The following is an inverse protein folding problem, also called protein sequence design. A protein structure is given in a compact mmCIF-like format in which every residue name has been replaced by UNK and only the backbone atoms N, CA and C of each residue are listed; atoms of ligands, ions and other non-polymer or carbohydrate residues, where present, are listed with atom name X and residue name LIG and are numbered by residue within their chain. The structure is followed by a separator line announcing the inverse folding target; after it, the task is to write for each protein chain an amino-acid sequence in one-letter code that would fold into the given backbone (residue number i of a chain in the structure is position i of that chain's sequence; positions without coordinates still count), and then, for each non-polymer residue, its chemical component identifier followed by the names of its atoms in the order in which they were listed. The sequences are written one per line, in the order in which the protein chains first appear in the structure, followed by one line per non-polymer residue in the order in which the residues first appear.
data_IF_817967740770
#
_entry.id   IF_817967740770
#
_cell.length_a   1.000
_cell.length_b   1.000
_cell.length_c   1.000
_cell.angle_alpha   90.00
_cell.angle_beta   90.00
_cell.angle_gamma   90.00
#
_symmetry.space_group_name_H-M   'P 1'
#
loop_
_entity.id
_entity.type
_entity.pdbx_description
1 polymer ?
#
# COMPACT_ATOMS: atom_id res chain seq x y z
N UNK A 1 4.81 22.77 8.78
CA UNK A 1 3.95 22.71 8.08
C UNK A 1 2.97 22.60 8.67
N UNK A 2 1.78 23.51 9.45
CA UNK A 2 0.62 22.70 9.87
C UNK A 2 -0.18 21.66 9.33
N UNK A 3 -0.54 20.49 10.06
CA UNK A 3 -1.12 18.92 9.73
C UNK A 3 -2.36 19.97 8.73
N UNK A 4 -3.40 20.54 8.94
CA UNK A 4 -4.76 21.01 8.08
C UNK A 4 -4.10 21.31 6.27
N UNK A 5 -2.81 22.37 6.78
CA UNK A 5 -2.04 22.27 5.47
C UNK A 5 -1.79 21.47 4.52
N UNK A 6 -0.57 20.13 5.20
CA UNK A 6 -0.60 18.84 4.72
C UNK A 6 -1.62 18.07 4.13
N UNK A 7 -2.21 17.83 4.98
CA UNK A 7 -3.52 17.48 4.48
C UNK A 7 -4.60 18.03 3.80
N UNK A 8 -4.49 18.97 3.57
CA UNK A 8 -4.89 19.77 2.12
C UNK A 8 -4.11 19.45 0.45
N UNK A 9 -3.07 19.46 0.89
CA UNK A 9 -1.87 19.07 -0.31
C UNK A 9 -2.11 17.73 -0.86
N UNK A 10 -2.11 16.96 0.19
CA UNK A 10 -2.37 15.71 0.11
C UNK A 10 -3.37 15.35 -0.56
N UNK A 11 -4.49 15.77 -0.22
CA UNK A 11 -6.26 15.68 -0.92
C UNK A 11 -6.13 15.93 -2.29
N UNK A 12 -5.38 17.62 -2.51
CA UNK A 12 -5.24 17.93 -4.28
C UNK A 12 -4.05 17.06 -4.87
N UNK A 13 -3.48 16.41 -4.46
CA UNK A 13 -3.10 14.90 -5.04
C UNK A 13 -3.64 13.44 -5.11
N UNK A 14 -4.63 13.69 -4.31
CA UNK A 14 -5.62 12.58 -4.61
C UNK A 14 -5.68 11.40 -3.65
N UNK A 15 -4.78 11.77 -2.23
CA UNK A 15 -4.49 11.37 -1.29
C UNK A 15 -5.63 11.99 -0.19
N UNK A 16 -6.74 11.28 0.16
CA UNK A 16 -7.95 11.98 0.90
C UNK A 16 -8.27 10.95 1.90
N UNK A 17 -8.10 11.40 3.24
CA UNK A 17 -8.85 10.87 4.41
C UNK A 17 -10.03 10.08 4.27
N UNK A 18 -10.00 8.71 4.53
CA UNK A 18 -11.42 8.10 4.68
C UNK A 18 -12.93 8.76 5.26
N UNK A 19 -13.93 8.56 4.58
CA UNK A 19 -15.29 9.65 4.84
C UNK A 19 -14.73 9.72 6.70
N UNK A 20 -15.28 8.25 7.34
CA UNK A 20 -15.72 8.04 8.65
C UNK A 20 -13.97 8.31 9.62
N UNK A 21 -12.78 8.82 9.08
CA UNK A 21 -11.38 9.52 9.57
C UNK A 21 -11.72 10.89 9.73
N UNK A 22 -10.97 11.23 11.23
CA UNK A 22 -10.91 12.60 11.96
C UNK A 22 -9.36 12.50 12.03
N UNK A 23 -9.52 13.88 12.34
CA UNK A 23 -7.98 14.50 12.73
C UNK A 23 -7.58 14.26 13.95
N UNK A 24 -8.52 13.73 15.05
CA UNK A 24 -7.84 12.90 15.88
C UNK A 24 -7.98 11.65 16.24
N UNK A 25 -8.18 10.95 14.84
CA UNK A 25 -7.72 9.33 14.66
C UNK A 25 -6.30 9.67 14.37
N UNK A 26 -6.07 10.82 13.63
CA UNK A 26 -4.31 10.65 13.17
C UNK A 26 -3.33 10.98 14.66
N UNK A 27 -3.89 12.03 15.24
CA UNK A 27 -3.52 12.67 16.33
C UNK A 27 -3.52 11.57 17.48
N UNK A 28 -3.80 10.16 17.29
CA UNK A 28 -3.56 9.27 18.51
C UNK A 28 -2.82 8.72 18.61
N UNK A 29 -2.44 8.63 17.02
CA UNK A 29 -0.71 8.26 16.99
C UNK A 29 0.50 9.12 17.23
N UNK A 30 0.37 9.59 16.74
CA UNK A 30 1.56 10.84 17.18
C UNK A 30 1.04 12.54 17.22
N UNK A 31 1.63 12.57 18.26
CA UNK A 31 1.31 14.54 18.38
C UNK A 31 1.39 15.16 17.24
N UNK A 32 0.71 16.54 17.44
CA UNK A 32 0.46 17.16 16.35
C UNK A 32 1.91 17.75 15.87
N UNK A 33 2.87 18.22 17.25
CA UNK A 33 4.11 18.72 16.92
C UNK A 33 5.23 17.93 15.90
N UNK A 34 5.37 16.45 16.02
CA UNK A 34 5.85 15.79 15.22
C UNK A 34 5.47 15.66 14.10
N UNK A 35 3.70 15.65 14.07
CA UNK A 35 3.47 15.85 12.87
C UNK A 35 3.82 16.85 11.39
N UNK A 36 3.93 18.45 12.08
CA UNK A 36 4.53 19.42 11.88
C UNK A 36 5.69 19.81 11.40
N UNK A 37 6.57 19.39 12.66
CA UNK A 37 8.09 18.99 11.88
C UNK A 37 8.48 18.38 11.68
N UNK A 38 8.15 16.77 10.94
CA UNK A 38 8.52 16.01 9.81
C UNK A 38 7.19 16.30 8.88
N UNK A 39 6.88 17.01 7.92
CA UNK A 39 5.90 17.13 7.26
C UNK A 39 5.94 16.11 6.00
N UNK A 40 4.74 15.65 5.47
CA UNK A 40 4.48 14.72 4.88
C UNK A 40 4.98 13.62 4.90
N UNK A 41 6.22 13.15 4.82
CA UNK A 41 6.81 11.78 5.24
C UNK A 41 5.95 11.13 6.41
N UNK A 42 5.93 11.48 7.50
CA UNK A 42 5.24 10.72 8.71
C UNK A 42 3.71 10.63 8.35
N UNK A 43 3.56 11.81 7.88
CA UNK A 43 2.02 11.90 7.01
C UNK A 43 1.40 10.74 6.52
N UNK A 44 2.07 10.55 5.44
CA UNK A 44 2.35 9.48 4.46
C UNK A 44 2.48 8.03 5.14
N UNK A 45 3.34 7.87 5.95
CA UNK A 45 3.65 6.70 6.75
C UNK A 45 2.03 6.51 8.03
N UNK A 46 1.57 7.79 8.27
CA UNK A 46 0.27 7.35 8.94
C UNK A 46 -0.77 7.34 8.12
N UNK A 47 -1.20 7.87 6.69
CA UNK A 47 -1.94 7.12 5.67
C UNK A 47 -2.08 5.75 5.07
N UNK A 48 -0.48 5.12 5.62
CA UNK A 48 -0.61 4.09 4.99
C UNK A 48 -0.70 3.15 6.38
N UNK A 49 -1.56 3.30 7.18
CA UNK A 49 -1.83 2.51 8.18
C UNK A 49 -2.93 2.60 8.73
N UNK A 50 -3.66 1.49 9.34
CA UNK A 50 -5.25 1.39 10.30
C UNK A 50 -5.35 2.82 11.66
N UNK A 51 -6.48 2.82 11.07
CA UNK A 51 -6.40 3.76 13.03
C UNK A 51 -6.33 3.07 14.54
N UNK A 52 -5.17 3.43 15.54
CA UNK A 52 -4.50 2.77 16.61
C UNK A 52 -5.65 2.64 17.43
N UNK A 53 -6.67 2.76 17.69
CA UNK A 53 -8.28 3.36 18.48
C UNK A 53 -8.97 2.43 17.68
N UNK A 54 -10.09 2.30 18.85
CA UNK A 54 -11.17 1.76 18.40
C UNK A 54 -12.18 2.81 17.63
N UNK A 55 -13.00 2.01 16.61
CA UNK A 55 -13.46 1.02 15.91
C UNK A 55 -11.46 0.57 15.62
N UNK A 56 -10.93 -0.99 15.68
CA UNK A 56 -10.09 -0.89 14.92
C UNK A 56 -10.51 -1.59 13.65
N UNK A 57 -9.28 -1.87 12.21
CA UNK A 57 -9.70 -1.95 11.04
C UNK A 57 -9.93 -1.10 10.23
N UNK A 58 -10.15 0.47 10.85
CA UNK A 58 -10.57 1.40 9.99
C UNK A 58 -9.36 1.92 9.72
N UNK A 59 -8.85 1.84 7.79
CA UNK A 59 -7.70 2.48 7.22
C UNK A 59 -7.82 4.05 7.47
N UNK A 60 -7.06 4.59 7.08
CA UNK A 60 -6.65 6.02 7.58
C UNK A 60 -6.93 6.96 5.64
N UNK A 61 -6.41 6.11 5.02
CA UNK A 61 -6.53 6.29 3.45
C UNK A 61 -6.58 4.86 2.60
N UNK A 62 -7.20 4.84 1.38
CA UNK A 62 -7.33 3.34 0.83
C UNK A 62 -6.21 3.88 -0.41
N UNK A 63 -5.45 4.94 -0.92
CA UNK A 63 -4.35 5.01 -1.36
C UNK A 63 -3.17 4.71 -1.02
N UNK A 64 -3.06 4.72 0.36
CA UNK A 64 -1.31 4.80 0.74
C UNK A 64 -1.67 3.21 2.05
N UNK A 65 -0.58 2.42 2.03
CA UNK A 65 -0.25 1.39 2.39
C UNK A 65 1.24 1.05 3.23
N UNK A 66 1.00 1.19 3.73
CA UNK A 66 2.29 0.79 4.97
C UNK A 66 2.29 -0.70 4.78
N UNK A 67 3.08 -1.47 3.72
CA UNK A 67 3.28 -2.93 3.54
C UNK A 67 4.30 -3.29 3.85
N UNK A 68 4.55 -4.41 5.00
CA UNK A 68 5.30 -4.92 5.90
C UNK A 68 5.19 -6.42 4.99
N UNK A 69 6.50 -6.59 4.43
CA UNK A 69 6.70 -7.76 3.58
C UNK A 69 7.26 -8.95 4.44
N UNK A 70 7.49 -8.83 5.43
CA UNK A 70 8.24 -10.16 6.48
C UNK A 70 6.55 -10.44 7.46
N UNK A 71 5.52 -11.19 6.39
CA UNK A 71 4.33 -11.25 6.74
C UNK A 71 3.57 -12.45 6.76
N UNK A 72 4.67 -13.51 5.94
CA UNK A 72 3.77 -14.92 5.30
C UNK A 72 4.05 -15.71 5.58
N UNK A 73 2.67 -16.39 6.54
CA UNK A 73 2.66 -17.66 7.29
C UNK A 73 1.36 -18.33 7.06
N UNK A 74 0.79 -18.33 6.54
CA UNK A 74 -0.63 -19.37 6.36
C UNK A 74 -0.81 -18.83 4.79
N UNK A 75 -1.68 -19.53 4.33
CA UNK A 75 -2.70 -19.91 3.29
C UNK A 75 -3.90 -18.47 3.45
N UNK A 76 -3.72 -17.53 2.43
CA UNK A 76 -4.96 -16.35 2.78
C UNK A 76 -3.95 -14.66 3.06
N UNK A 77 -2.64 -15.71 3.19
CA UNK A 77 -1.55 -13.74 3.22
C UNK A 77 -1.75 -13.60 2.25
N UNK A 78 -1.30 -13.84 0.76
CA UNK A 78 -1.17 -13.62 -0.36
C UNK A 78 -2.72 -12.78 -0.59
N UNK A 79 -3.71 -13.69 -0.25
CA UNK A 79 -5.09 -13.01 -1.01
C UNK A 79 -5.00 -11.62 -0.28
N UNK A 80 -4.96 -11.70 0.79
CA UNK A 80 -4.66 -10.20 1.79
C UNK A 80 -4.19 -9.20 1.29
N UNK A 81 -2.74 -9.39 0.76
CA UNK A 81 -1.98 -8.89 -0.28
C UNK A 81 -2.35 -7.94 -1.31
N UNK A 82 -2.94 -9.15 -2.15
CA UNK A 82 -3.64 -8.60 -3.43
C UNK A 82 -5.19 -8.12 -3.58
N UNK A 83 -6.44 -8.05 -2.21
CA UNK A 83 -6.62 -7.41 -1.83
C UNK A 83 -6.63 -5.57 -1.90
N UNK A 84 -5.42 -5.95 -0.59
CA UNK A 84 -4.95 -4.38 -0.33
C UNK A 84 -4.33 -3.80 -1.80
N UNK A 85 -3.52 -4.21 -2.80
CA UNK A 85 -2.78 -3.61 -3.75
C UNK A 85 -4.16 -3.63 -4.88
N UNK A 86 -4.80 -4.34 -5.11
CA UNK A 86 -6.57 -3.38 -5.75
C UNK A 86 -7.44 -2.37 -4.74
N UNK A 87 -7.14 -2.23 -3.93
CA UNK A 87 -7.80 -1.22 -2.55
C UNK A 87 -7.05 -0.19 -3.48
N UNK A 88 -5.73 0.13 -3.21
CA UNK A 88 -4.64 1.05 -3.61
C UNK A 88 -4.96 1.19 -5.03
N UNK A 89 -5.34 0.45 -6.11
CA UNK A 89 -5.61 0.88 -7.00
C UNK A 89 -6.98 1.60 -7.30
N UNK A 90 -7.83 1.76 -6.56
CA UNK A 90 -9.41 2.30 -5.85
C UNK A 90 -10.38 1.19 -6.77
N UNK A 91 -10.68 0.10 -6.93
CA UNK A 91 -11.09 -1.21 -6.94
C UNK A 91 -10.39 -2.49 -6.48
N UNK A 92 -11.05 -2.55 -5.66
CA UNK A 92 -10.87 -3.55 -4.04
C UNK A 92 -11.34 -4.94 -5.53
N UNK A 93 -12.43 -4.93 -6.45
CA UNK A 93 -12.96 -5.92 -6.92
C UNK A 93 -12.07 -6.22 -8.02
N UNK A 94 -11.26 -5.54 -8.48
CA UNK A 94 -10.51 -5.49 -9.64
C UNK A 94 -9.99 -7.04 -10.67
N UNK A 95 -9.09 -7.91 -9.06
CA UNK A 95 -8.56 -9.08 -9.73
C UNK A 95 -9.67 -10.08 -8.91
N UNK A 96 -10.74 -11.20 -9.33
CA UNK A 96 -11.66 -11.68 -9.07
C UNK A 96 -11.00 -13.09 -8.83
N UNK A 97 -11.40 -14.08 -7.91
CA UNK A 97 -11.36 -15.40 -7.70
C UNK A 97 -9.74 -15.92 -6.93
N UNK A 98 -9.57 -14.45 -6.57
CA UNK A 98 -8.19 -14.68 -5.59
C UNK A 98 -8.08 -16.11 -4.38
N UNK A 99 -6.88 -16.33 -4.65
CA UNK A 99 -6.25 -17.62 -4.00
C UNK A 99 -5.04 -18.08 -3.81
N UNK A 100 -4.44 -18.51 -2.93
CA UNK A 100 -3.62 -18.95 -2.22
C UNK A 100 -3.42 -19.85 -2.09
N UNK A 101 -2.55 -20.70 -1.72
CA UNK A 101 -1.78 -21.87 -1.01
C UNK A 101 -0.08 -21.68 -0.49
N UNK A 102 -0.27 -21.73 0.75
CA UNK A 102 1.19 -21.69 1.25
C UNK A 102 1.83 -23.17 2.06
N UNK A 103 2.45 -23.66 1.59
CA UNK A 103 3.27 -24.55 2.59
C UNK A 103 4.73 -24.17 2.83
N UNK A 104 5.32 -23.31 4.06
CA UNK A 104 5.95 -23.35 4.02
C UNK A 104 7.40 -24.37 4.60
N UNK A 105 6.47 -26.05 5.34
CA UNK A 105 7.30 -26.58 5.69
C UNK A 105 7.85 -27.33 4.27
N UNK A 106 6.89 -27.45 3.58
CA UNK A 106 7.38 -28.36 2.34
C UNK A 106 7.98 -27.70 1.03
N UNK A 107 7.55 -26.33 0.77
CA UNK A 107 8.28 -25.08 0.12
C UNK A 107 7.26 -25.39 -1.07
N UNK A 108 6.37 -25.21 -0.81
CA UNK A 108 4.78 -25.31 -1.76
C UNK A 108 4.28 -24.43 -1.84
N UNK A 109 4.16 -23.31 -2.49
CA UNK A 109 3.47 -21.93 -2.51
C UNK A 109 3.50 -21.48 -3.93
N UNK A 110 1.74 -20.59 -3.78
CA UNK A 110 1.54 -20.56 -5.14
C UNK A 110 -0.12 -19.62 -4.94
N UNK A 111 0.00 -18.50 -5.55
CA UNK A 111 -1.00 -17.33 -6.14
C UNK A 111 -1.80 -17.61 -7.53
N UNK A 112 -3.22 -17.81 -7.33
CA UNK A 112 -4.48 -17.56 -8.01
C UNK A 112 -5.16 -16.34 -8.44
N UNK A 113 -5.18 -15.98 -9.54
CA UNK A 113 -6.53 -15.30 -9.79
C UNK A 113 -6.81 -14.17 -11.25
N UNK A 114 -8.07 -14.08 -11.24
CA UNK A 114 -8.81 -13.71 -12.46
C UNK A 114 -8.59 -12.17 -12.94
N UNK A 115 -8.04 -12.52 -13.64
CA UNK A 115 -8.08 -10.71 -14.29
C UNK A 115 -9.36 -10.80 -15.93
N UNK A 116 -10.44 -9.89 -15.80
CA UNK A 116 -10.99 -10.42 -16.62
C UNK A 116 -11.52 -11.88 -17.34
N UNK A 117 -11.36 -12.34 -18.08
CA UNK A 117 -11.72 -13.59 -18.75
C UNK A 117 -10.17 -14.43 -17.95
N UNK A 118 -9.07 -13.90 -17.91
CA UNK A 118 -7.42 -14.90 -18.02
C UNK A 118 -7.61 -15.00 -16.42
N UNK A 119 -7.20 -16.26 -16.15
CA UNK A 119 -6.66 -17.06 -15.18
C UNK A 119 -5.12 -17.05 -15.31
N UNK A 120 -4.85 -16.43 -13.97
CA UNK A 120 -2.75 -16.45 -13.47
C UNK A 120 -2.92 -17.08 -12.72
N UNK A 121 -1.24 -17.96 -12.69
CA UNK A 121 -1.00 -18.45 -11.93
C UNK A 121 -0.03 -18.41 -11.82
N UNK A 122 0.89 -18.04 -10.60
CA UNK A 122 1.90 -17.73 -10.19
C UNK A 122 2.98 -18.79 -8.77
N UNK A 123 3.95 -20.03 -9.37
CA UNK A 123 4.72 -20.21 -8.18
C UNK A 123 5.28 -19.17 -7.47
N UNK A 124 5.00 -19.39 -6.05
CA UNK A 124 5.42 -18.18 -5.15
C UNK A 124 7.00 -19.08 -4.75
N UNK A 125 7.67 -17.91 -4.57
CA UNK A 125 9.51 -18.83 -3.75
C UNK A 125 8.93 -18.44 -2.54
N UNK A 126 9.26 -19.32 -1.69
CA UNK A 126 8.71 -19.36 -0.33
C UNK A 126 10.12 -18.86 0.73
N UNK A 127 10.35 -18.09 1.23
CA UNK A 127 11.32 -17.01 1.97
C UNK A 127 11.23 -16.63 3.35
N UNK A 128 11.09 -18.19 4.30
CA UNK A 128 10.41 -18.12 5.57
C UNK A 128 9.35 -17.00 5.45
N UNK A 129 9.01 -16.08 6.20
CA UNK A 129 7.75 -14.99 6.24
C UNK A 129 8.17 -13.89 5.28
N UNK A 130 8.95 -13.80 4.34
CA UNK A 130 8.69 -12.70 3.42
C UNK A 130 8.36 -13.01 2.50
N UNK A 131 7.52 -12.31 1.89
CA UNK A 131 6.25 -11.93 0.68
C UNK A 131 7.70 -11.92 -0.57
N UNK A 132 7.15 -12.62 -1.70
CA UNK A 132 7.95 -13.09 -3.37
C UNK A 132 7.18 -11.64 -3.94
N UNK A 133 8.57 -10.76 -3.82
CA UNK A 133 8.65 -9.42 -4.53
C UNK A 133 7.96 -9.94 -5.89
N UNK A 134 8.83 -10.16 -6.42
CA UNK A 134 8.84 -10.51 -7.77
C UNK A 134 7.54 -11.11 -8.65
N UNK A 135 6.52 -12.18 -7.81
CA UNK A 135 5.33 -12.51 -7.89
C UNK A 135 4.51 -11.44 -7.64
N UNK A 136 4.34 -10.67 -6.62
CA UNK A 136 3.86 -9.55 -6.51
C UNK A 136 4.47 -8.53 -7.37
N UNK A 137 5.43 -8.28 -8.16
CA UNK A 137 5.42 -7.16 -9.05
C UNK A 137 4.36 -7.88 -10.29
N UNK A 138 4.64 -8.98 -10.97
CA UNK A 138 3.38 -9.34 -11.66
C UNK A 138 1.94 -8.81 -11.48
N UNK A 139 1.43 -9.26 -10.32
CA UNK A 139 0.49 -9.01 -9.71
C UNK A 139 0.05 -7.05 -9.90
N UNK A 140 1.18 -6.36 -9.38
CA UNK A 140 1.54 -4.97 -9.24
C UNK A 140 0.81 -4.48 -10.78
N UNK A 141 1.63 -5.12 -11.67
CA UNK A 141 2.14 -4.70 -13.58
C UNK A 141 0.23 -4.91 -13.62
N UNK A 142 -0.33 -6.16 -13.27
CA UNK A 142 -2.07 -6.73 -13.66
C UNK A 142 -2.42 -5.27 -13.39
N UNK A 143 -2.32 -4.84 -12.08
CA UNK A 143 -3.37 -3.70 -11.43
C UNK A 143 -3.05 -2.18 -12.34
N UNK A 144 -1.77 -2.13 -13.38
CA UNK A 144 -1.26 -0.92 -13.74
C UNK A 144 -2.36 -0.47 -14.71
N UNK A 145 -3.29 0.81 -14.89
CA UNK A 145 -3.80 1.25 -15.70
C UNK A 145 -4.21 2.89 -15.32
N UNK A 146 -4.42 3.48 -16.24
CA UNK A 146 -4.99 5.24 -16.57
C UNK A 146 -3.80 5.59 -16.07
N UNK A 147 -2.34 5.14 -16.82
CA UNK A 147 -1.00 5.67 -16.38
C UNK A 147 -0.62 6.02 -15.09
N UNK A 148 -1.58 5.12 -14.30
CA UNK A 148 -1.32 5.06 -12.72
C UNK A 148 -0.20 4.01 -12.80
N UNK A 149 0.69 3.93 -11.69
CA UNK A 149 1.49 2.69 -11.36
C UNK A 149 2.27 2.78 -9.61
N UNK A 150 2.48 1.47 -9.17
CA UNK A 150 2.51 1.48 -7.51
C UNK A 150 4.22 2.61 -7.55
N UNK A 151 4.44 3.40 -6.61
CA UNK A 151 5.90 3.80 -5.83
C UNK A 151 5.51 3.43 -4.51
N UNK A 152 6.63 3.85 -4.22
CA UNK A 152 7.18 3.34 -2.72
C UNK A 152 8.26 4.43 -2.41
N UNK A 153 7.59 4.85 -0.84
CA UNK A 153 9.01 5.32 -0.14
C UNK A 153 9.16 4.31 0.88
N UNK A 154 10.70 4.62 0.99
CA UNK A 154 11.24 3.72 1.98
C UNK A 154 11.29 4.05 3.74
N UNK A 155 10.68 3.38 4.43
CA UNK A 155 10.59 3.95 5.83
C UNK A 155 11.20 2.89 6.87
N UNK A 156 12.71 2.09 6.34
CA UNK A 156 13.29 1.58 7.33
C UNK A 156 12.69 0.13 7.81
N UNK A 157 11.25 0.15 8.03
CA UNK A 157 10.72 -1.41 8.38
C UNK A 157 9.80 -1.80 7.88
N UNK A 158 8.87 -0.67 6.63
CA UNK A 158 8.38 -1.23 6.08
C UNK A 158 8.25 -0.33 4.76
N UNK A 159 7.66 -0.82 3.89
CA UNK A 159 7.78 -0.09 2.30
C UNK A 159 5.76 0.74 2.36
N UNK A 160 6.28 2.44 2.07
CA UNK A 160 5.37 3.10 1.86
C UNK A 160 4.74 3.00 0.80
N UNK A 161 3.58 2.17 0.14
CA UNK A 161 3.21 1.92 -1.11
C UNK A 161 2.45 3.03 -1.78
N UNK A 162 1.95 3.62 -2.80
CA UNK A 162 1.15 4.24 -3.13
C UNK A 162 1.02 3.95 -4.79
N UNK A 163 -0.68 4.35 -4.79
CA UNK A 163 -0.72 4.47 -6.60
C UNK A 163 -1.15 5.56 -7.23
N UNK A 164 -0.83 5.88 -7.81
CA UNK A 164 -0.47 7.32 -8.37
C UNK A 164 -0.08 7.39 -10.00
N UNK A 165 -0.15 8.26 -10.70
CA UNK A 165 0.49 8.99 -11.97
C UNK A 165 1.83 9.23 -11.40
N UNK A 166 2.74 9.33 -12.76
CA UNK A 166 3.88 10.16 -12.39
C UNK A 166 4.37 11.47 -11.53
N UNK A 167 3.27 12.63 -12.95
CA UNK A 167 3.46 13.71 -12.12
C UNK A 167 2.89 14.03 -10.76
N UNK A 168 2.00 13.20 -10.36
CA UNK A 168 1.78 13.43 -8.53
C UNK A 168 2.84 12.45 -7.82
N UNK A 169 3.63 11.26 -8.17
CA UNK A 169 4.53 11.01 -7.63
C UNK A 169 5.44 11.64 -7.46
N UNK A 170 6.13 12.66 -8.17
CA UNK A 170 7.27 13.69 -8.48
C UNK A 170 6.67 14.96 -7.51
N UNK A 171 5.55 15.40 -7.12
CA UNK A 171 5.00 16.27 -6.21
C UNK A 171 5.09 15.64 -5.01
N UNK A 172 4.95 14.06 -4.59
CA UNK A 172 5.19 13.45 -3.36
C UNK A 172 6.42 13.52 -3.31
N UNK A 173 7.56 13.15 -4.14
CA UNK A 173 8.79 13.25 -3.81
C UNK A 173 9.11 14.73 -3.26
N UNK A 174 9.01 15.52 -3.65
CA UNK A 174 9.22 16.59 -3.80
C UNK A 174 8.93 17.63 -2.09
N UNK A 175 7.44 16.68 -1.50
CA UNK A 175 7.02 17.22 -0.46
C UNK A 175 7.47 16.34 0.81
N UNK A 176 8.12 15.31 -0.07
CA UNK A 176 8.82 14.38 1.22
C UNK A 176 10.15 14.22 1.25
N UNK A 177 11.58 15.26 0.09
CA UNK A 177 12.51 15.77 0.05
C UNK A 177 13.21 14.36 -0.31
N UNK A 178 12.50 13.47 -0.96
CA UNK A 178 13.21 11.83 -0.79
C UNK A 178 12.01 11.78 -2.19
N UNK A 179 12.91 10.64 -3.24
CA UNK A 179 12.46 10.23 -4.37
C UNK A 179 11.27 8.67 -3.79
N UNK A 180 10.62 9.05 -4.70
CA UNK A 180 9.09 8.19 -4.64
C UNK A 180 9.58 6.93 -5.91
N UNK A 181 10.31 5.68 -5.81
CA UNK A 181 11.07 4.72 -6.57
C UNK A 181 9.60 4.03 -7.27
N UNK A 182 9.29 4.05 -8.53
CA UNK A 182 8.52 2.88 -9.01
C UNK A 182 8.90 1.61 -8.62
N UNK A 183 7.93 1.05 -8.32
CA UNK A 183 7.71 -0.63 -7.89
C UNK A 183 8.84 -1.50 -8.92
N UNK A 184 7.48 -1.21 -10.36
CA UNK A 184 8.44 -1.99 -11.19
C UNK A 184 8.83 -1.30 -12.25
N UNK A 185 10.26 -0.82 -12.26
CA UNK A 185 11.04 -0.29 -13.03
C UNK A 185 10.28 -0.33 -15.17
N UNK A 186 10.36 0.82 -15.70
CA UNK A 186 9.79 0.72 -16.92
C UNK A 186 10.75 0.82 -17.59
#
# INVERSE_FOLDING_TARGET
MQLEAQLAKLAELGLILNPEITIEDILFSFDRQTLESDPFKLLLFTFGSEVEREPKGRRICNRVWNFDPERISATGDYVEIVRQLCLLGGDADYLQEIVDYIDLDEGECWLEYTLGENRRHWEIESNDDWADMLALSYVMEDIQRDGCQFYTLDNEQAMILVYVDADTAIKLSDLCDEDLEPVIPG
#
